data_IF_236722584709
#
_entry.id   IF_236722584709
#
_cell.length_a   1.000
_cell.length_b   1.000
_cell.length_c   1.000
_cell.angle_alpha   90.00
_cell.angle_beta   90.00
_cell.angle_gamma   90.00
#
_symmetry.space_group_name_H-M   'P 1'
#
loop_
_entity.id
_entity.type
_entity.pdbx_description
1 polymer ?
#
# COMPACT_ATOMS: atom_id res chain seq x y z
N UNK A 1 41.32 17.80 18.54
CA UNK A 1 40.46 17.14 17.32
C UNK A 1 39.18 16.60 17.74
N UNK A 2 38.07 16.87 17.25
CA UNK A 2 37.12 16.61 16.62
C UNK A 2 36.19 16.99 15.70
N UNK A 3 36.58 16.42 14.73
CA UNK A 3 35.37 16.61 13.13
C UNK A 3 34.25 16.22 13.71
N UNK A 4 32.88 16.62 14.00
CA UNK A 4 31.90 16.77 13.82
C UNK A 4 31.51 16.45 12.76
N UNK A 5 30.55 14.81 12.75
CA UNK A 5 30.11 14.61 11.61
C UNK A 5 28.78 14.65 11.47
N UNK A 6 28.62 15.62 10.71
CA UNK A 6 27.31 16.18 10.16
C UNK A 6 27.09 15.20 9.32
N UNK A 7 25.74 13.74 9.99
CA UNK A 7 25.05 13.32 8.57
C UNK A 7 24.49 14.08 7.66
N UNK A 8 24.65 14.40 6.70
CA UNK A 8 23.48 14.99 6.00
C UNK A 8 21.75 14.52 6.31
N UNK A 9 21.01 15.08 5.96
CA UNK A 9 19.57 14.92 6.46
C UNK A 9 19.08 13.53 5.11
N UNK A 10 19.66 12.42 5.67
CA UNK A 10 18.84 11.84 4.28
C UNK A 10 17.35 11.59 4.40
N UNK A 11 17.52 12.58 2.69
CA UNK A 11 15.56 12.94 2.24
C UNK A 11 15.15 11.46 2.21
N UNK A 12 14.22 11.36 2.74
CA UNK A 12 13.28 9.77 2.28
C UNK A 12 13.47 9.83 1.06
N UNK A 13 13.98 8.61 0.96
CA UNK A 13 14.18 8.01 -0.84
C UNK A 13 13.34 7.97 -1.48
N UNK A 14 12.67 9.35 -2.47
CA UNK A 14 11.59 9.46 -2.69
C UNK A 14 10.70 7.81 -3.24
N UNK A 15 9.58 7.85 -2.41
CA UNK A 15 9.39 6.54 -2.59
C UNK A 15 8.78 6.38 -4.06
N UNK A 16 9.36 5.38 -5.02
CA UNK A 16 8.57 5.37 -6.41
C UNK A 16 7.77 4.71 -6.06
N UNK A 17 6.28 4.92 -6.87
CA UNK A 17 5.63 4.13 -7.05
C UNK A 17 5.71 2.65 -7.71
N UNK A 18 5.32 1.92 -6.60
CA UNK A 18 5.90 0.70 -7.42
C UNK A 18 4.90 -0.11 -8.23
N UNK A 19 3.53 0.66 -7.86
CA UNK A 19 2.55 0.21 -8.70
C UNK A 19 2.03 1.49 -9.02
N UNK A 20 1.15 1.20 -10.66
CA UNK A 20 0.62 2.20 -11.61
C UNK A 20 -0.63 2.05 -10.63
N UNK A 21 -1.49 3.69 -11.30
CA UNK A 21 -2.59 3.63 -11.25
C UNK A 21 -3.77 2.16 -11.77
N UNK A 22 -3.23 1.60 -12.73
CA UNK A 22 -3.98 0.66 -13.46
C UNK A 22 -3.74 -0.73 -12.57
N UNK A 23 -2.11 -0.70 -11.69
CA UNK A 23 -2.28 -1.71 -10.90
C UNK A 23 -3.01 -1.71 -10.04
N UNK A 24 -3.00 -0.72 -9.28
CA UNK A 24 -4.40 -0.91 -8.26
C UNK A 24 -5.93 -0.80 -8.51
N UNK A 25 -6.14 -1.13 -10.05
CA UNK A 25 -7.63 -1.24 -10.11
C UNK A 25 -7.51 -3.16 -10.68
N UNK A 26 -6.34 -3.51 -11.10
CA UNK A 26 -6.32 -5.32 -10.61
C UNK A 26 -6.14 -5.87 -9.43
N UNK A 27 -5.31 -4.72 -8.46
CA UNK A 27 -5.60 -5.67 -7.26
C UNK A 27 -7.10 -5.02 -6.19
N UNK A 28 -7.29 -4.46 -6.75
CA UNK A 28 -8.64 -3.89 -6.50
C UNK A 28 -9.66 -4.97 -6.98
N UNK A 29 -9.44 -5.23 -8.47
CA UNK A 29 -10.57 -6.62 -9.10
C UNK A 29 -9.87 -7.90 -7.96
N UNK A 30 -8.92 -8.20 -7.91
CA UNK A 30 -8.52 -9.82 -6.73
C UNK A 30 -9.20 -9.44 -5.32
N UNK A 31 -8.90 -8.50 -5.10
CA UNK A 31 -9.63 -8.10 -3.52
C UNK A 31 -10.92 -8.13 -3.69
N UNK A 32 -11.60 -7.85 -4.80
CA UNK A 32 -13.10 -8.19 -4.38
C UNK A 32 -13.39 -9.89 -4.74
N UNK A 33 -12.79 -10.28 -5.37
CA UNK A 33 -12.72 -11.93 -5.43
C UNK A 33 -12.41 -12.83 -4.17
N UNK A 34 -11.39 -12.18 -3.49
CA UNK A 34 -10.61 -12.69 -2.61
C UNK A 34 -11.98 -12.54 -1.58
N UNK A 35 -12.56 -11.44 -1.24
CA UNK A 35 -13.13 -10.84 -0.16
C UNK A 35 -14.44 -12.04 -0.15
N UNK A 36 -14.89 -12.41 -1.29
CA UNK A 36 -15.93 -13.46 -1.22
C UNK A 36 -15.50 -14.86 -1.04
N UNK A 37 -14.29 -15.07 -0.80
CA UNK A 37 -13.50 -16.37 -0.87
C UNK A 37 -13.52 -16.37 1.34
N UNK A 38 -13.31 -14.80 1.70
CA UNK A 38 -12.72 -14.82 2.91
C UNK A 38 -14.28 -14.32 3.91
N UNK A 39 -15.12 -14.45 3.20
CA UNK A 39 -16.55 -13.56 4.21
C UNK A 39 -16.75 -13.96 5.22
N UNK A 40 -16.49 -14.85 5.71
CA UNK A 40 -16.57 -15.28 7.14
C UNK A 40 -15.83 -15.72 8.06
N UNK A 41 -14.86 -15.05 6.71
CA UNK A 41 -13.54 -15.11 7.98
C UNK A 41 -13.19 -13.74 8.85
N UNK A 42 -12.27 -13.22 9.63
CA UNK A 42 -11.84 -11.93 10.31
C UNK A 42 -11.24 -11.44 9.58
N UNK A 43 -10.91 -11.78 8.62
CA UNK A 43 -9.96 -11.69 7.58
C UNK A 43 -10.57 -10.59 6.34
N UNK A 44 -12.02 -11.09 6.26
CA UNK A 44 -12.98 -10.13 5.69
C UNK A 44 -12.89 -8.94 5.57
N UNK A 45 -12.98 -8.36 7.18
CA UNK A 45 -12.65 -6.77 7.21
C UNK A 45 -11.42 -5.96 7.32
N UNK A 46 -10.38 -6.41 7.09
CA UNK A 46 -9.12 -6.43 6.36
C UNK A 46 -8.74 -5.81 4.93
N UNK A 47 -9.87 -7.14 3.85
CA UNK A 47 -9.96 -7.37 3.11
C UNK A 47 -10.43 -5.82 2.41
N UNK A 48 -11.94 -5.99 2.83
CA UNK A 48 -13.14 -4.46 2.47
C UNK A 48 -11.87 -3.10 3.27
N UNK A 49 -11.40 -2.93 3.98
CA UNK A 49 -10.67 -2.35 4.77
C UNK A 49 -9.41 -1.83 3.13
N UNK A 50 -8.79 -2.57 2.88
CA UNK A 50 -7.97 -2.11 1.86
C UNK A 50 -8.57 -2.05 0.25
N UNK A 51 -9.52 -3.02 0.16
CA UNK A 51 -9.96 -2.53 -0.92
C UNK A 51 -10.80 -1.22 -1.25
N UNK A 52 -10.87 -0.64 -0.05
CA UNK A 52 -11.49 0.94 -0.16
C UNK A 52 -10.71 1.60 -0.27
N UNK A 53 -9.31 1.49 0.50
CA UNK A 53 -8.40 2.41 0.24
C UNK A 53 -7.83 2.34 -0.85
N UNK A 54 -7.58 1.35 -1.68
CA UNK A 54 -7.52 1.13 -3.34
C UNK A 54 -8.13 2.19 -4.01
N UNK A 55 -9.57 2.05 -3.46
CA UNK A 55 -10.11 2.44 -4.37
C UNK A 55 -10.16 4.04 -4.70
N UNK A 56 -9.41 4.93 -3.61
CA UNK A 56 -8.79 6.29 -3.47
C UNK A 56 -7.73 6.30 -4.37
N UNK A 57 -7.12 5.75 -4.93
CA UNK A 57 -6.34 5.70 -5.93
C UNK A 57 -6.46 5.56 -7.27
N UNK A 58 -7.76 5.39 -7.73
CA UNK A 58 -7.97 5.48 -9.11
C UNK A 58 -8.69 6.79 -9.58
#
# INVERSE_FOLDING_TARGET
MEMTDTIPPREPARARALFSTDDFRLLRAALADYAQKVADSPESLRVAALYHRLGNYS
#
